data_IF_637792958698
#
_entry.id   IF_637792958698
#
_cell.length_a   1.000
_cell.length_b   1.000
_cell.length_c   1.000
_cell.angle_alpha   90.00
_cell.angle_beta   90.00
_cell.angle_gamma   90.00
#
_symmetry.space_group_name_H-M   'P 1'
#
loop_
_entity.id
_entity.type
_entity.pdbx_description
1 polymer ?
#
# COMPACT_ATOMS: atom_id res chain seq x y z
N UNK A 1 23.81 -1.27 -17.06
CA UNK A 1 23.16 -0.89 -15.93
C UNK A 1 24.24 -0.83 -14.24
N UNK A 2 24.03 0.32 -13.62
CA UNK A 2 24.07 0.27 -12.50
C UNK A 2 23.68 1.46 -11.84
N UNK A 3 23.18 1.31 -11.04
CA UNK A 3 22.11 1.72 -9.99
C UNK A 3 22.66 2.45 -8.75
N UNK A 4 22.02 3.16 -8.00
CA UNK A 4 22.36 3.64 -6.75
C UNK A 4 21.75 3.58 -6.15
N UNK A 5 21.95 2.96 -4.78
CA UNK A 5 22.49 2.14 -3.36
C UNK A 5 21.18 2.83 -2.65
N UNK A 6 20.08 2.38 -2.18
CA UNK A 6 19.53 2.83 -0.78
C UNK A 6 19.92 2.62 0.26
N UNK A 7 21.06 3.07 0.48
CA UNK A 7 22.16 2.44 1.97
C UNK A 7 21.46 3.81 2.86
N UNK A 8 20.94 3.47 4.26
CA UNK A 8 20.30 3.86 5.25
C UNK A 8 21.89 4.86 6.00
N UNK A 9 21.65 5.77 6.55
CA UNK A 9 22.87 6.37 7.40
C UNK A 9 22.54 7.12 8.72
N UNK A 10 22.89 6.92 9.70
CA UNK A 10 22.50 7.83 10.54
C UNK A 10 23.74 8.38 10.66
N UNK A 11 23.53 10.10 11.43
CA UNK A 11 24.28 11.34 11.18
C UNK A 11 23.71 11.58 12.83
N UNK A 12 24.96 12.55 13.31
CA UNK A 12 25.02 13.18 14.67
C UNK A 12 24.21 14.29 14.19
N UNK A 13 23.20 15.04 14.70
CA UNK A 13 22.36 16.18 14.72
C UNK A 13 22.94 17.53 14.67
N UNK A 14 24.28 17.55 15.61
CA UNK A 14 24.74 18.69 15.97
C UNK A 14 25.72 19.26 14.95
N UNK A 15 26.31 17.64 14.18
CA UNK A 15 27.96 18.20 13.49
C UNK A 15 27.62 17.32 12.22
N UNK A 16 26.44 16.76 11.84
CA UNK A 16 26.20 16.32 10.63
C UNK A 16 27.18 15.02 10.30
N UNK A 17 28.48 14.74 11.10
CA UNK A 17 28.88 13.37 10.51
C UNK A 17 27.99 12.43 10.95
N UNK A 18 28.61 11.18 9.89
CA UNK A 18 27.56 10.33 9.56
C UNK A 18 28.43 8.83 11.08
N UNK A 19 27.28 9.09 11.65
CA UNK A 19 28.06 7.87 12.82
C UNK A 19 27.48 6.39 12.29
N UNK A 20 26.60 6.11 11.30
CA UNK A 20 26.77 4.58 11.18
C UNK A 20 26.32 4.78 9.58
N UNK A 21 25.93 3.71 8.79
CA UNK A 21 25.33 3.04 7.64
C UNK A 21 25.40 1.86 7.49
N UNK A 22 24.09 1.72 7.49
CA UNK A 22 23.71 0.40 6.96
C UNK A 22 23.01 -0.05 5.47
N UNK A 23 23.99 -1.26 5.29
CA UNK A 23 24.08 -1.33 3.49
C UNK A 23 22.75 -2.27 3.07
N UNK A 24 21.42 -1.74 2.81
CA UNK A 24 20.45 -2.88 2.35
C UNK A 24 20.39 -3.43 1.36
N UNK A 25 21.58 -3.38 0.33
CA UNK A 25 22.25 -4.06 -0.45
C UNK A 25 23.52 -4.64 -0.22
N UNK A 26 23.62 -5.83 0.34
CA UNK A 26 24.87 -6.02 1.15
C UNK A 26 26.21 -6.08 0.07
N UNK A 27 27.36 -5.91 0.59
CA UNK A 27 28.51 -5.97 -0.17
C UNK A 27 28.60 -7.89 -0.10
N UNK A 28 30.04 -7.87 -0.70
CA UNK A 28 30.54 -9.16 -1.06
C UNK A 28 30.31 -10.21 0.65
N UNK A 29 30.94 -9.41 1.61
CA UNK A 29 31.13 -10.05 2.47
C UNK A 29 29.74 -9.91 3.84
N UNK A 30 28.91 -9.39 3.40
CA UNK A 30 28.21 -9.01 4.39
C UNK A 30 26.35 -10.16 4.27
N UNK A 31 25.95 -9.87 5.39
CA UNK A 31 24.97 -11.10 5.52
C UNK A 31 24.02 -10.72 4.30
N UNK A 32 23.20 -11.44 4.02
CA UNK A 32 22.21 -11.77 3.08
C UNK A 32 23.03 -11.28 1.50
N UNK A 33 23.76 -11.36 1.13
CA UNK A 33 25.15 -11.49 -0.16
C UNK A 33 24.70 -12.44 -0.75
N UNK A 34 24.35 -13.45 -0.35
CA UNK A 34 23.90 -15.03 -0.75
C UNK A 34 23.09 -15.41 -1.73
N UNK A 35 22.16 -14.08 -1.14
CA UNK A 35 21.06 -14.26 -2.31
C UNK A 35 20.49 -13.02 -3.16
N UNK A 36 21.63 -12.36 -3.35
CA UNK A 36 22.10 -12.01 -4.68
C UNK A 36 23.16 -12.79 -5.73
N UNK A 37 22.10 -13.65 -6.44
CA UNK A 37 22.47 -14.36 -7.59
C UNK A 37 23.54 -13.31 -8.27
N UNK A 38 24.79 -14.08 -9.39
CA UNK A 38 25.49 -13.53 -10.52
C UNK A 38 25.79 -12.66 -10.09
N UNK A 39 26.25 -12.06 -8.66
CA UNK A 39 26.87 -10.54 -8.29
C UNK A 39 26.16 -9.82 -8.60
N UNK A 40 24.51 -9.91 -8.57
CA UNK A 40 23.72 -8.62 -9.18
C UNK A 40 23.41 -7.28 -7.74
N UNK A 41 24.03 -7.93 -6.65
CA UNK A 41 24.19 -6.56 -5.86
C UNK A 41 25.49 -5.70 -6.49
N UNK A 42 26.21 -5.67 -7.10
CA UNK A 42 27.28 -4.79 -7.79
C UNK A 42 26.64 -3.94 -8.40
N UNK A 43 25.54 -4.32 -9.38
CA UNK A 43 24.89 -3.03 -9.77
C UNK A 43 23.58 -2.51 -10.07
N UNK A 44 22.58 -3.48 -9.02
CA UNK A 44 20.86 -3.08 -8.57
C UNK A 44 21.27 -1.65 -7.84
N UNK A 45 20.02 -1.27 -7.53
CA UNK A 45 20.04 -0.16 -6.89
C UNK A 45 18.65 -0.02 -5.87
N UNK A 46 18.08 0.96 -5.60
CA UNK A 46 17.10 1.15 -4.66
C UNK A 46 17.32 0.42 -3.41
N UNK A 47 16.22 -0.68 -2.59
CA UNK A 47 16.63 -1.24 -1.63
C UNK A 47 16.90 0.18 -0.24
N UNK A 48 15.67 0.91 -0.65
CA UNK A 48 15.83 2.55 0.25
C UNK A 48 15.00 2.24 0.77
N UNK A 49 14.80 3.19 2.39
CA UNK A 49 13.50 3.69 3.00
C UNK A 49 13.42 4.73 2.21
N UNK A 50 12.10 4.77 1.45
CA UNK A 50 11.34 6.34 0.85
C UNK A 50 10.46 6.43 1.72
N UNK A 51 9.93 5.22 2.81
CA UNK A 51 8.78 5.95 3.22
C UNK A 51 9.11 6.48 4.88
N UNK A 52 8.06 6.28 5.85
CA UNK A 52 9.03 6.56 7.05
C UNK A 52 9.53 5.80 8.08
N UNK A 53 10.15 6.02 9.06
CA UNK A 53 11.13 5.32 9.90
C UNK A 53 10.34 5.53 11.26
N UNK A 54 10.19 4.11 11.89
CA UNK A 54 10.14 4.26 13.43
C UNK A 54 10.72 4.07 14.55
N UNK A 55 11.24 4.17 15.50
CA UNK A 55 11.70 4.01 16.75
C UNK A 55 11.77 3.95 17.88
N UNK A 56 11.75 2.83 18.61
CA UNK A 56 12.00 2.74 20.26
C UNK A 56 13.12 2.95 21.29
N UNK A 57 12.97 4.33 21.58
CA UNK A 57 13.49 5.05 22.26
C UNK A 57 14.42 4.06 23.35
N UNK A 58 13.33 3.54 24.30
CA UNK A 58 13.64 2.81 25.59
C UNK A 58 14.52 1.69 25.35
N UNK A 59 13.81 0.87 23.96
CA UNK A 59 14.86 -0.71 23.78
C UNK A 59 16.87 0.23 22.65
N UNK A 60 16.32 1.25 22.11
CA UNK A 60 17.56 1.93 21.35
C UNK A 60 17.12 1.29 20.13
N UNK A 61 16.42 1.37 19.56
CA UNK A 61 15.97 0.27 18.29
C UNK A 61 15.50 0.99 17.24
N UNK A 62 15.89 1.42 15.66
CA UNK A 62 14.92 1.92 15.03
C UNK A 62 14.88 0.73 13.77
N UNK A 63 13.43 0.80 13.06
CA UNK A 63 12.59 0.13 12.80
C UNK A 63 12.78 0.35 10.81
N UNK A 64 13.00 -0.03 9.82
CA UNK A 64 13.72 0.27 8.51
C UNK A 64 12.66 -0.61 7.87
N UNK A 65 11.42 0.11 7.42
CA UNK A 65 10.78 -0.21 5.92
C UNK A 65 11.63 -0.10 4.58
N UNK A 66 12.21 -1.30 4.21
CA UNK A 66 13.21 -0.83 2.92
C UNK A 66 12.49 -1.29 1.87
N UNK A 67 12.43 -0.83 0.85
CA UNK A 67 11.98 -0.87 -0.60
C UNK A 67 11.91 -1.85 -1.61
N UNK A 68 11.86 -2.46 -2.86
CA UNK A 68 12.21 -3.56 -3.33
C UNK A 68 13.81 -3.23 -4.33
N UNK A 69 14.36 -3.86 -5.42
CA UNK A 69 15.39 -3.29 -5.80
C UNK A 69 15.04 -3.51 -7.34
N UNK A 70 15.61 -2.13 -7.78
CA UNK A 70 15.27 -2.05 -9.38
C UNK A 70 16.12 -3.57 -10.45
N UNK A 71 14.99 -3.90 -11.03
CA UNK A 71 14.05 -3.11 -11.63
C UNK A 71 12.55 -3.73 -10.94
N UNK A 72 11.30 -2.84 -10.65
CA UNK A 72 10.46 -2.46 -10.34
C UNK A 72 9.36 -4.16 -10.96
N UNK A 73 9.41 -4.54 -11.87
CA UNK A 73 8.87 -5.78 -12.56
C UNK A 73 9.25 -6.59 -13.24
N UNK A 74 10.53 -6.64 -13.56
CA UNK A 74 11.53 -8.11 -14.38
C UNK A 74 12.73 -7.97 -13.34
N UNK A 75 13.01 -8.82 -12.57
CA UNK A 75 14.23 -9.27 -11.44
C UNK A 75 15.17 -10.55 -12.09
N UNK A 76 14.59 -11.26 -13.39
CA UNK A 76 15.85 -11.50 -14.22
C UNK A 76 17.08 -11.16 -14.29
N UNK A 77 17.18 -9.65 -13.99
CA UNK A 77 19.00 -9.29 -14.23
C UNK A 77 19.30 -9.14 -12.05
N UNK A 78 18.39 -9.50 -11.57
CA UNK A 78 18.50 -10.01 -9.75
C UNK A 78 18.17 -10.92 -9.50
N UNK A 79 18.94 -12.59 -9.71
CA UNK A 79 18.03 -13.55 -9.32
C UNK A 79 18.40 -13.79 -7.75
N UNK A 80 17.25 -14.48 -6.94
CA UNK A 80 17.76 -14.83 -5.51
C UNK A 80 16.47 -13.87 -4.69
N UNK A 81 16.59 -14.38 -3.95
CA UNK A 81 15.59 -13.43 -2.67
C UNK A 81 16.03 -12.00 -2.34
N UNK A 82 17.03 -11.35 -2.91
CA UNK A 82 17.23 -9.94 -3.19
C UNK A 82 17.29 -9.03 -1.68
N UNK A 83 17.90 -10.16 -0.34
CA UNK A 83 17.81 -9.44 0.57
C UNK A 83 18.64 -8.32 0.86
N UNK A 84 18.23 -7.49 1.52
CA UNK A 84 17.15 -6.51 2.90
C UNK A 84 16.25 -6.42 1.72
N UNK A 85 15.66 -6.59 0.50
CA UNK A 85 14.38 -5.84 -0.02
C UNK A 85 13.15 -6.68 0.38
N UNK A 86 11.96 -5.43 0.39
CA UNK A 86 10.66 -5.56 1.17
C UNK A 86 10.54 -6.29 2.21
N UNK A 87 11.40 -5.47 3.08
CA UNK A 87 11.77 -5.81 4.52
C UNK A 87 11.30 -4.92 5.67
N UNK A 88 11.03 -5.19 7.06
CA UNK A 88 11.53 -4.69 8.29
C UNK A 88 12.79 -5.32 8.79
N UNK A 89 13.70 -3.93 8.73
CA UNK A 89 14.82 -4.36 9.36
C UNK A 89 15.16 -3.15 10.75
N UNK A 90 15.40 -4.02 11.78
CA UNK A 90 15.81 -3.69 12.77
C UNK A 90 17.23 -3.48 13.31
N UNK A 91 17.55 -2.61 13.38
CA UNK A 91 19.04 -1.75 13.96
C UNK A 91 19.04 -0.99 14.99
N UNK A 92 20.14 -1.53 15.49
CA UNK A 92 20.62 -0.38 17.13
C UNK A 92 20.63 1.26 16.04
N UNK A 93 20.33 2.09 17.29
CA UNK A 93 19.94 3.33 16.74
C UNK A 93 21.68 4.16 16.94
N UNK A 94 22.45 3.38 17.38
CA UNK A 94 23.76 4.21 18.00
C UNK A 94 24.86 3.43 16.77
N UNK A 95 24.74 2.61 16.55
CA UNK A 95 26.19 1.84 15.99
C UNK A 95 25.21 2.07 14.41
N UNK A 96 23.96 1.24 14.10
CA UNK A 96 23.24 0.68 12.64
C UNK A 96 23.45 -0.74 12.40
N UNK A 97 24.16 -1.36 13.45
CA UNK A 97 23.79 -2.77 13.65
C UNK A 97 22.54 -3.52 13.62
N UNK A 98 22.70 -4.37 12.47
CA UNK A 98 21.33 -5.07 12.60
C UNK A 98 20.80 -6.21 13.38
N UNK A 99 20.27 -5.88 14.32
CA UNK A 99 19.45 -6.76 15.20
C UNK A 99 18.49 -8.18 14.94
N UNK A 100 17.35 -7.57 13.88
CA UNK A 100 16.92 -8.74 13.09
C UNK A 100 16.39 -8.22 11.85
N UNK A 101 15.93 -9.13 11.09
CA UNK A 101 14.76 -8.51 10.23
C UNK A 101 13.95 -9.52 10.02
N UNK A 102 12.59 -8.86 8.96
CA UNK A 102 11.23 -9.85 8.44
C UNK A 102 11.40 -9.46 7.08
N UNK A 103 11.75 -10.60 6.19
CA UNK A 103 11.23 -9.76 4.39
C UNK A 103 10.07 -10.69 4.18
N UNK A 104 8.85 -9.69 3.55
CA UNK A 104 7.70 -10.46 3.28
C UNK A 104 7.48 -10.36 1.67
N UNK A 105 8.59 -10.33 1.02
CA UNK A 105 8.16 -10.92 -0.53
C UNK A 105 9.40 -11.44 -0.54
N UNK A 106 10.25 -12.05 -0.71
CA UNK A 106 11.31 -12.76 -2.17
C UNK A 106 10.88 -12.65 -3.43
N UNK A 107 12.05 -12.12 -4.00
CA UNK A 107 12.75 -11.89 -4.90
C UNK A 107 11.37 -10.81 -6.17
N UNK A 108 10.55 -10.02 -5.23
CA UNK A 108 9.70 -8.69 -5.82
C UNK A 108 9.71 -8.35 -7.11
N UNK A 109 8.48 -8.75 -7.68
CA UNK A 109 8.18 -8.00 -9.36
C UNK A 109 7.04 -7.69 -9.24
N UNK A 110 6.22 -7.16 -8.08
CA UNK A 110 5.16 -6.54 -8.51
C UNK A 110 5.08 -4.65 -7.84
N UNK A 111 6.07 -4.62 -6.90
CA UNK A 111 6.19 -3.11 -6.27
C UNK A 111 5.30 -3.20 -4.91
N UNK A 112 5.53 -4.03 -4.35
CA UNK A 112 4.80 -4.53 -2.74
C UNK A 112 5.80 -4.39 -1.63
N UNK A 113 6.73 -3.39 -1.60
CA UNK A 113 7.19 -2.93 -0.58
C UNK A 113 6.16 -2.65 0.30
N UNK A 114 7.30 -1.96 1.72
CA UNK A 114 6.62 -1.71 2.84
C UNK A 114 6.98 0.07 2.46
N UNK A 115 5.64 0.89 2.78
CA UNK A 115 5.95 2.03 2.05
C UNK A 115 5.30 2.68 3.10
N UNK A 116 5.04 2.84 4.38
CA UNK A 116 4.72 3.26 5.82
C UNK A 116 5.67 3.02 6.84
N UNK A 117 5.52 3.81 7.97
CA UNK A 117 5.94 3.80 9.16
C UNK A 117 5.39 2.34 9.74
N UNK A 118 6.53 1.75 10.55
CA UNK A 118 6.26 0.67 11.48
C UNK A 118 5.06 1.48 12.41
N UNK A 119 3.68 0.78 13.16
CA UNK A 119 3.41 1.30 14.00
C UNK A 119 3.60 0.27 15.32
N UNK A 120 4.04 1.08 16.17
CA UNK A 120 4.99 0.22 17.66
C UNK A 120 3.56 0.62 18.72
N UNK A 121 3.60 -0.87 19.61
CA UNK A 121 2.12 -0.48 20.29
C UNK A 121 2.70 -1.62 21.48
N UNK A 122 2.21 -1.44 22.63
CA UNK A 122 2.39 -2.24 23.55
C UNK A 122 0.84 -2.50 24.28
N UNK A 123 0.57 -4.08 23.47
CA UNK A 123 -0.59 -4.47 23.46
C UNK A 123 -0.95 -6.29 23.95
N UNK A 124 -2.02 -6.24 25.00
CA UNK A 124 -2.16 -7.74 26.03
C UNK A 124 -2.66 -8.25 25.16
N UNK A 125 -2.30 -9.60 24.62
CA UNK A 125 -2.50 -10.56 24.34
C UNK A 125 -2.10 -12.00 24.96
N UNK A 126 -3.39 -12.43 25.25
CA UNK A 126 -3.67 -13.92 25.84
C UNK A 126 -3.14 -13.65 27.38
N UNK A 127 -3.54 -12.40 27.71
CA UNK A 127 -2.98 -12.21 28.94
C UNK A 127 -1.47 -12.01 29.54
N UNK A 128 -0.93 -11.95 28.27
CA UNK A 128 0.53 -10.84 28.40
C UNK A 128 0.73 -9.97 27.68
N UNK A 129 1.59 -8.76 28.34
CA UNK A 129 1.95 -7.63 27.46
C UNK A 129 2.65 -8.08 26.39
N UNK A 130 2.54 -7.34 25.25
CA UNK A 130 3.44 -7.70 23.75
C UNK A 130 3.92 -6.18 23.32
N UNK A 131 5.12 -6.10 23.12
CA UNK A 131 5.88 -5.29 22.56
C UNK A 131 5.59 -5.42 21.40
N UNK A 132 4.50 -4.87 20.43
CA UNK A 132 4.44 -5.19 18.92
C UNK A 132 4.84 -4.30 17.93
N UNK A 133 5.25 -4.50 16.68
CA UNK A 133 4.69 -3.98 15.42
C UNK A 133 3.68 -4.17 14.90
N UNK A 134 2.86 -3.78 14.83
CA UNK A 134 1.57 -3.39 13.34
C UNK A 134 1.57 -2.65 12.19
N UNK A 135 2.53 -3.91 11.11
CA UNK A 135 2.85 -3.08 9.63
C UNK A 135 1.67 -3.33 8.53
N UNK A 136 1.12 -2.31 7.96
CA UNK A 136 0.59 -1.98 6.66
C UNK A 136 1.20 -2.58 6.13
N UNK A 137 0.54 -2.68 4.53
CA UNK A 137 1.39 -3.47 3.65
C UNK A 137 0.68 -3.08 2.09
N UNK A 138 1.43 -2.69 0.72
CA UNK A 138 0.87 -2.84 -0.17
C UNK A 138 0.26 -4.11 -0.81
N UNK A 139 0.14 -5.05 0.38
CA UNK A 139 -0.36 -6.29 -0.66
C UNK A 139 -1.89 -6.18 0.25
N UNK A 140 -1.57 -5.72 1.29
CA UNK A 140 -3.24 -5.53 1.96
C UNK A 140 -3.30 -6.60 3.12
N UNK A 141 -2.42 -7.06 3.39
CA UNK A 141 -2.12 -8.01 4.87
C UNK A 141 -1.45 -6.82 6.07
N UNK A 142 -1.74 -7.13 7.16
CA UNK A 142 -1.00 -6.20 7.91
C UNK A 142 -0.04 -7.27 8.77
N UNK A 143 1.11 -6.79 8.88
CA UNK A 143 2.04 -8.05 9.67
C UNK A 143 2.24 -7.33 11.62
N UNK A 144 1.83 -8.65 12.22
CA UNK A 144 1.99 -8.10 13.33
C UNK A 144 2.42 -9.21 13.96
N UNK A 145 3.99 -8.20 14.48
CA UNK A 145 4.94 -9.17 15.14
C UNK A 145 5.83 -8.25 16.55
N UNK A 146 7.07 -9.41 17.65
CA UNK A 146 7.22 -8.91 18.58
C UNK A 146 8.56 -7.77 17.93
N UNK A 147 8.36 -6.78 18.47
CA UNK A 147 9.42 -5.27 17.69
C UNK A 147 11.17 -5.97 18.29
N UNK A 148 10.97 -6.56 19.27
CA UNK A 148 11.77 -6.70 20.06
C UNK A 148 12.59 -7.88 18.78
N UNK A 149 11.99 -9.03 19.12
CA UNK A 149 12.99 -10.24 18.26
C UNK A 149 12.51 -9.91 16.75
N UNK A 150 11.60 -9.69 16.35
CA UNK A 150 11.36 -9.79 14.87
C UNK A 150 9.79 -11.11 14.13
N UNK A 151 10.32 -11.76 16.09
CA UNK A 151 8.93 -12.89 16.10
C UNK A 151 7.63 -12.54 15.35
N UNK A 152 6.69 -13.01 14.33
CA UNK A 152 5.42 -12.79 13.85
C UNK A 152 4.57 -13.61 15.96
N UNK A 153 3.91 -12.43 15.69
CA UNK A 153 2.29 -12.93 16.71
C UNK A 153 1.51 -14.46 16.25
N UNK A 154 1.36 -14.12 15.43
CA UNK A 154 0.84 -15.11 14.51
C UNK A 154 0.84 -15.64 13.15
N UNK A 155 0.83 -17.19 12.56
CA UNK A 155 1.83 -18.04 11.50
C UNK A 155 1.54 -17.01 10.32
N UNK A 156 3.20 -16.70 10.08
CA UNK A 156 3.20 -16.80 8.53
C UNK A 156 3.73 -17.65 7.58
N UNK A 157 2.90 -18.13 7.06
CA UNK A 157 2.95 -19.83 6.17
C UNK A 157 3.82 -19.32 4.60
N UNK A 158 4.64 -20.15 4.23
CA UNK A 158 5.45 -20.42 3.32
C UNK A 158 4.42 -21.21 2.36
N UNK A 159 3.91 -20.55 1.41
CA UNK A 159 3.14 -20.89 0.22
C UNK A 159 3.66 -21.61 -1.21
N UNK A 160 3.92 -22.02 -1.71
CA UNK A 160 4.02 -22.51 -3.43
C UNK A 160 3.22 -21.37 -4.15
N UNK A 161 3.58 -20.59 -5.13
CA UNK A 161 3.59 -19.19 -5.78
C UNK A 161 3.94 -19.92 -7.45
N UNK A 162 2.67 -19.50 -8.68
CA UNK A 162 3.15 -19.38 -9.68
C UNK A 162 4.56 -18.83 -10.32
N UNK A 163 4.97 -19.62 -10.80
CA UNK A 163 6.61 -19.39 -11.39
C UNK A 163 5.95 -18.70 -12.36
N UNK A 164 7.13 -17.86 -13.18
CA UNK A 164 6.82 -16.76 -13.81
C UNK A 164 7.68 -17.79 -15.36
N UNK A 165 6.66 -17.07 -16.41
CA UNK A 165 7.15 -17.37 -17.68
C UNK A 165 7.73 -16.60 -18.60
N UNK A 166 8.25 -15.17 -18.05
CA UNK A 166 9.04 -14.34 -18.98
C UNK A 166 10.75 -14.61 -18.70
N UNK A 167 10.87 -14.91 -20.49
CA UNK A 167 12.67 -15.26 -20.25
C UNK A 167 13.57 -14.56 -19.03
N UNK A 168 14.30 -15.67 -18.71
CA UNK A 168 15.59 -14.95 -17.72
C UNK A 168 14.89 -14.92 -16.27
N UNK A 169 13.67 -15.01 -16.19
CA UNK A 169 12.78 -14.40 -15.21
C UNK A 169 13.00 -16.27 -13.74
N UNK A 170 13.32 -16.07 -13.06
CA UNK A 170 12.97 -16.82 -11.85
C UNK A 170 12.60 -16.42 -10.70
N UNK A 171 11.11 -16.05 -10.32
CA UNK A 171 10.43 -16.35 -9.29
C UNK A 171 10.77 -17.22 -7.66
N UNK A 172 11.18 -16.74 -6.63
CA UNK A 172 11.11 -17.89 -5.30
C UNK A 172 9.81 -18.63 -5.48
N UNK A 173 10.22 -20.06 -5.21
CA UNK A 173 9.51 -20.99 -5.30
C UNK A 173 8.20 -20.83 -4.32
N UNK A 174 8.25 -20.39 -3.60
CA UNK A 174 7.22 -19.69 -2.10
C UNK A 174 6.98 -18.20 -1.94
N UNK A 175 6.02 -18.13 -1.21
CA UNK A 175 5.87 -16.92 -0.51
C UNK A 175 4.93 -16.32 0.68
N UNK A 176 5.59 -15.91 1.34
CA UNK A 176 5.28 -15.61 2.73
C UNK A 176 3.79 -15.30 2.67
N UNK A 177 2.59 -15.96 3.71
CA UNK A 177 1.24 -15.08 3.63
C UNK A 177 0.44 -15.43 4.76
N UNK A 178 0.90 -14.00 5.22
CA UNK A 178 -0.25 -13.73 6.79
C UNK A 178 -1.58 -14.94 7.37
N UNK A 179 -1.50 -15.26 7.76
CA UNK A 179 -3.06 -16.34 8.41
C UNK A 179 -4.26 -15.26 9.02
N UNK A 180 -2.98 -14.15 10.09
CA UNK A 180 -4.21 -13.51 10.84
C UNK A 180 -3.43 -11.88 11.04
N UNK A 181 -3.80 -11.05 10.73
CA UNK A 181 -5.40 -10.63 10.33
C UNK A 181 -5.72 -10.98 9.10
N UNK A 182 -6.97 -11.83 8.58
CA UNK A 182 -7.33 -11.86 7.24
C UNK A 182 -6.64 -10.58 6.51
N UNK A 183 -6.58 -10.51 5.14
CA UNK A 183 -6.36 -9.69 4.40
C UNK A 183 -7.69 -9.00 4.48
N UNK A 184 -7.04 -6.88 4.52
CA UNK A 184 -8.40 -5.88 4.59
C UNK A 184 -8.76 -5.45 3.48
N UNK A 185 -8.22 -5.92 2.20
CA UNK A 185 -8.60 -5.32 0.92
C UNK A 185 -8.59 -7.04 0.19
N UNK A 186 -8.85 -6.90 -1.26
CA UNK A 186 -8.81 -7.51 -2.18
C UNK A 186 -7.19 -7.75 -3.11
N UNK A 187 -7.04 -9.36 -2.92
CA UNK A 187 -5.95 -10.17 -3.09
C UNK A 187 -5.50 -10.37 -4.25
N UNK A 188 -5.47 -10.54 -5.53
CA UNK A 188 -5.65 -11.39 -6.96
C UNK A 188 -6.63 -10.55 -7.59
N UNK A 189 -6.92 -11.48 -8.11
CA UNK A 189 -8.42 -10.76 -9.60
C UNK A 189 -8.75 -11.95 -9.94
N UNK A 190 -9.92 -12.60 -9.85
CA UNK A 190 -10.85 -13.21 -10.29
C UNK A 190 -12.30 -12.61 -11.44
N UNK A 191 -12.77 -13.48 -11.47
CA UNK A 191 -14.43 -13.45 -12.03
C UNK A 191 -15.62 -12.84 -11.23
N UNK A 192 -14.99 -13.03 -9.87
CA UNK A 192 -15.97 -12.52 -8.69
C UNK A 192 -15.39 -10.71 -8.64
N UNK A 193 -14.68 -10.94 -9.01
CA UNK A 193 -13.59 -9.23 -8.53
C UNK A 193 -14.45 -8.10 -9.95
N UNK A 194 -14.67 -8.49 -10.85
CA UNK A 194 -15.54 -7.96 -12.17
C UNK A 194 -16.47 -7.33 -11.25
N UNK A 195 -16.15 -5.72 -12.10
CA UNK A 195 -18.12 -4.58 -11.79
C UNK A 195 -19.15 -5.64 -12.45
N UNK A 196 -20.61 -5.66 -11.73
CA UNK A 196 -21.62 -6.52 -12.26
C UNK A 196 -22.96 -5.77 -11.73
N UNK A 197 -22.54 -4.08 -11.28
CA UNK A 197 -23.58 -3.20 -11.31
C UNK A 197 -25.23 -2.98 -12.39
N UNK A 198 -24.49 -3.43 -13.60
CA UNK A 198 -25.54 -4.08 -14.26
C UNK A 198 -25.22 -5.50 -15.49
N UNK A 199 -25.83 -5.89 -15.95
CA UNK A 199 -25.75 -7.14 -16.81
C UNK A 199 -24.43 -6.66 -18.20
N UNK A 200 -24.83 -5.30 -18.28
CA UNK A 200 -24.03 -4.74 -19.50
C UNK A 200 -22.42 -4.39 -19.26
N UNK A 201 -22.62 -3.72 -18.03
CA UNK A 201 -20.93 -3.76 -17.04
C UNK A 201 -20.62 -5.19 -16.72
N UNK A 202 -20.60 -6.16 -16.40
CA UNK A 202 -20.43 -7.47 -16.34
C UNK A 202 -20.06 -8.17 -17.47
N UNK A 203 -20.77 -7.73 -18.44
CA UNK A 203 -20.32 -8.56 -19.87
C UNK A 203 -19.30 -8.18 -20.55
N UNK A 204 -19.33 -5.98 -20.33
CA UNK A 204 -17.73 -5.80 -20.92
C UNK A 204 -16.50 -6.06 -20.11
N UNK A 205 -16.73 -5.90 -18.82
CA UNK A 205 -15.71 -6.15 -18.02
C UNK A 205 -15.19 -7.74 -18.36
N UNK A 206 -16.32 -8.36 -18.57
CA UNK A 206 -15.47 -10.07 -18.85
C UNK A 206 -14.92 -10.02 -20.07
N UNK A 207 -15.69 -9.17 -21.05
CA UNK A 207 -14.96 -9.18 -22.41
C UNK A 207 -13.43 -8.06 -22.19
N UNK A 208 -13.26 -7.40 -21.46
CA UNK A 208 -11.94 -6.90 -20.93
C UNK A 208 -10.88 -7.65 -20.49
N UNK A 209 -11.27 -8.23 -19.62
CA UNK A 209 -10.53 -9.31 -18.35
C UNK A 209 -10.11 -10.18 -19.47
N UNK A 210 -10.87 -10.73 -20.21
CA UNK A 210 -10.70 -12.01 -21.02
C UNK A 210 -9.07 -12.02 -21.84
N UNK A 211 -8.80 -10.57 -22.14
CA UNK A 211 -7.48 -10.13 -22.70
C UNK A 211 -6.38 -10.24 -21.66
N UNK A 212 -6.55 -10.93 -20.57
CA UNK A 212 -5.48 -11.04 -19.16
C UNK A 212 -5.57 -12.03 -18.53
N UNK A 213 -4.13 -11.89 -17.84
CA UNK A 213 -4.28 -13.28 -16.88
C UNK A 213 -5.05 -12.83 -15.41
N UNK A 214 -5.01 -13.93 -14.73
CA UNK A 214 -6.29 -13.42 -13.50
C UNK A 214 -5.35 -14.76 -12.68
N UNK A 215 -5.45 -14.19 -11.45
CA UNK A 215 -5.27 -15.74 -10.13
C UNK A 215 -5.05 -14.60 -9.00
N UNK A 216 -4.67 -15.50 -8.20
CA UNK A 216 -4.13 -15.12 -6.94
C UNK A 216 -3.04 -14.20 -6.85
N UNK A 217 -2.70 -13.30 -5.61
CA UNK A 217 -2.17 -12.11 -4.94
C UNK A 217 -0.39 -12.55 -6.41
N UNK A 218 0.01 -13.36 -5.81
CA UNK A 218 1.19 -13.89 -6.38
C UNK A 218 1.08 -14.16 -7.51
N UNK A 219 0.32 -14.12 -8.81
CA UNK A 219 0.52 -14.38 -10.13
C UNK A 219 1.40 -13.10 -10.77
N UNK A 220 2.04 -14.14 -11.59
CA UNK A 220 3.31 -13.34 -12.48
C UNK A 220 3.33 -12.25 -12.92
N UNK A 221 3.69 -11.00 -13.44
CA UNK A 221 3.93 -10.38 -14.92
C UNK A 221 4.25 -11.42 -16.06
N UNK A 222 3.58 -11.03 -16.66
CA UNK A 222 3.93 -11.94 -17.82
C UNK A 222 4.22 -10.49 -19.62
N UNK A 223 4.47 -11.41 -20.22
CA UNK A 223 5.34 -10.65 -21.85
C UNK A 223 3.56 -10.41 -22.11
N UNK A 224 3.67 -8.92 -23.08
CA UNK A 224 2.65 -8.33 -23.27
C UNK A 224 2.27 -8.95 -24.77
N UNK A 225 1.46 -9.43 -25.37
CA UNK A 225 1.68 -9.68 -26.76
C UNK A 225 -0.07 -9.13 -27.82
N UNK A 226 -0.03 -8.53 -28.51
CA UNK A 226 -1.28 -7.94 -29.21
C UNK A 226 -2.16 -9.20 -29.45
N UNK A 227 -1.59 -10.29 -30.19
CA UNK A 227 -2.32 -11.19 -30.36
C UNK A 227 -2.07 -12.62 -28.97
N UNK A 228 -1.92 -11.88 -28.35
CA UNK A 228 -1.68 -13.09 -27.09
C UNK A 228 -2.60 -12.06 -25.28
N UNK A 229 -1.55 -12.61 -24.42
CA UNK A 229 -2.22 -11.11 -23.28
C UNK A 229 -1.91 -10.54 -23.31
N UNK A 230 -2.32 -9.27 -22.20
CA UNK A 230 -2.22 -7.89 -22.88
C UNK A 230 -1.19 -7.29 -21.14
N UNK A 231 -1.23 -8.65 -20.45
CA UNK A 231 -0.62 -8.43 -18.95
C UNK A 231 -1.62 -9.37 -18.20
N UNK A 232 -1.00 -9.34 -16.91
CA UNK A 232 -1.39 -9.80 -15.53
C UNK A 232 -2.62 -8.67 -14.70
N UNK A 233 -3.73 -9.42 -14.65
CA UNK A 233 -4.63 -8.00 -13.90
C UNK A 233 -3.94 -8.92 -12.57
N UNK A 234 -3.60 -6.92 -12.20
CA UNK A 234 -3.46 -7.19 -10.37
C UNK A 234 -3.75 -6.27 -9.44
N UNK A 235 -3.99 -6.96 -8.19
CA UNK A 235 -4.40 -6.43 -7.35
C UNK A 235 -4.01 -7.06 -5.82
N UNK A 236 -3.34 -6.16 -5.13
CA UNK A 236 -3.65 -4.83 -5.11
C UNK A 236 -3.00 -4.06 -6.29
N UNK A 237 -3.15 -2.78 -6.60
CA UNK A 237 -2.06 -2.18 -7.68
C UNK A 237 -0.83 -1.88 -7.05
N UNK A 238 0.17 -1.38 -8.00
CA UNK A 238 1.65 -1.28 -7.28
C UNK A 238 1.35 -0.07 -6.39
N UNK A 239 0.70 0.75 -6.60
CA UNK A 239 0.52 2.03 -5.46
C UNK A 239 -0.06 1.48 -4.01
N UNK A 240 -0.38 0.11 -4.04
CA UNK A 240 -0.90 -0.57 -2.91
C UNK A 240 -2.38 -0.31 -2.36
N UNK A 241 -2.75 -1.33 -1.14
CA UNK A 241 -4.19 -1.55 -0.55
C UNK A 241 -3.90 0.21 0.30
N UNK A 242 -2.42 -0.18 1.20
CA UNK A 242 -1.95 0.54 1.99
C UNK A 242 -0.44 1.20 1.27
N UNK A 243 -0.43 2.59 1.78
CA UNK A 243 0.61 3.02 0.80
C UNK A 243 0.94 4.29 1.80
N UNK A 244 1.81 5.12 1.97
CA UNK A 244 2.54 6.08 2.42
C UNK A 244 2.05 6.99 3.76
N UNK A 245 0.86 6.60 3.65
CA UNK A 245 -0.42 7.49 4.83
C UNK A 245 0.01 6.74 6.01
N UNK A 246 -0.12 5.30 6.27
CA UNK A 246 0.20 4.48 7.09
C UNK A 246 -1.73 4.12 7.58
N UNK A 247 -1.75 4.17 8.90
CA UNK A 247 -2.63 4.00 9.46
C UNK A 247 -2.29 4.34 10.70
N UNK A 248 -3.85 4.55 11.39
CA UNK A 248 -3.39 5.04 12.89
C UNK A 248 -4.34 4.33 13.79
N UNK A 249 -3.42 3.96 15.23
CA UNK A 249 -3.60 2.99 16.70
C UNK A 249 -4.61 3.82 17.63
N UNK A 250 -5.55 3.02 18.05
CA UNK A 250 -5.31 3.22 19.34
C UNK A 250 -4.99 2.51 20.64
N UNK A 251 -4.06 3.02 21.73
CA UNK A 251 -2.95 2.15 22.47
C UNK A 251 -3.65 1.36 23.34
N UNK A 252 -4.64 2.30 23.66
CA UNK A 252 -5.76 2.00 24.97
C UNK A 252 -7.02 0.51 24.54
N UNK A 253 -7.38 0.66 23.18
CA UNK A 253 -8.05 -0.68 23.03
C UNK A 253 -7.32 -1.63 22.23
N UNK A 254 -5.92 -1.44 21.65
CA UNK A 254 -5.27 -2.04 20.66
C UNK A 254 -5.89 -1.89 19.39
N UNK A 255 -6.67 -1.04 18.68
CA UNK A 255 -7.19 -1.29 17.61
C UNK A 255 -6.89 -0.26 16.53
N UNK A 256 -6.19 -1.18 15.82
CA UNK A 256 -5.25 -0.16 14.50
C UNK A 256 -6.94 0.15 13.03
N UNK A 257 -6.67 1.43 13.03
CA UNK A 257 -7.76 1.59 11.29
C UNK A 257 -6.67 2.22 10.41
N UNK A 258 -7.29 1.48 9.17
CA UNK A 258 -6.13 1.19 7.98
C UNK A 258 -7.28 2.14 6.95
N UNK A 259 -6.71 2.78 5.95
CA UNK A 259 -7.29 3.09 4.83
C UNK A 259 -6.65 2.47 3.77
N UNK A 260 -7.53 1.97 2.89
CA UNK A 260 -6.88 1.04 1.92
C UNK A 260 -8.00 1.48 0.48
N UNK A 261 -7.36 1.28 -0.94
CA UNK A 261 -8.14 1.56 -1.98
C UNK A 261 -7.60 0.47 -2.76
N UNK A 262 -8.54 0.33 -3.67
CA UNK A 262 -9.00 -0.84 -4.69
C UNK A 262 -8.64 -0.17 -6.02
N UNK A 263 -7.38 0.20 -6.29
CA UNK A 263 -7.11 0.46 -8.01
C UNK A 263 -6.70 -0.97 -8.88
N UNK A 264 -7.10 -1.77 -9.81
CA UNK A 264 -6.80 -2.65 -10.82
C UNK A 264 -5.60 -2.06 -11.92
N UNK A 265 -4.77 -2.93 -11.85
CA UNK A 265 -3.47 -2.47 -12.92
C UNK A 265 -3.41 -3.83 -13.96
N UNK A 266 -3.19 -3.07 -15.12
CA UNK A 266 -2.18 -4.35 -16.14
C UNK A 266 -0.66 -4.64 -15.76
N UNK A 267 -0.44 -5.87 -15.71
CA UNK A 267 1.25 -5.62 -15.71
C UNK A 267 1.33 -6.42 -16.76
N UNK A 268 2.02 -5.65 -17.70
CA UNK A 268 2.65 -6.30 -19.11
C UNK A 268 4.14 -6.29 -18.80
N UNK A 269 4.81 -6.56 -20.02
CA UNK A 269 6.12 -6.68 -19.94
C UNK A 269 6.56 -6.44 -21.68
N UNK A 270 7.42 -5.71 -22.26
CA UNK A 270 7.76 -5.43 -23.27
C UNK A 270 9.61 -5.07 -23.23
N UNK A 271 9.93 -5.65 -24.56
CA UNK A 271 11.56 -5.52 -24.37
C UNK A 271 11.52 -5.01 -25.70
N UNK A 272 12.10 -3.26 -24.84
CA UNK A 272 12.45 -2.50 -25.45
C UNK A 272 14.02 -1.71 -25.51
N UNK A 273 14.99 -2.38 -25.95
CA UNK A 273 16.06 -1.74 -26.24
C UNK A 273 16.52 -0.34 -26.05
N UNK A 274 15.84 0.18 -26.94
CA UNK A 274 15.92 1.95 -27.16
C UNK A 274 15.95 2.62 -26.23
N UNK A 275 14.73 2.22 -25.17
CA UNK A 275 14.08 2.79 -23.98
C UNK A 275 14.51 2.56 -22.66
N UNK A 276 15.25 0.99 -22.83
CA UNK A 276 16.26 0.59 -21.62
C UNK A 276 17.10 -0.33 -21.99
N UNK A 277 18.39 -0.34 -20.95
CA UNK A 277 19.33 -1.82 -20.77
C UNK A 277 19.15 -2.81 -20.25
N UNK A 278 17.28 -2.44 -19.63
CA UNK A 278 16.58 -3.92 -19.17
C UNK A 278 16.38 -5.14 -20.17
N UNK A 279 16.05 -5.98 -20.13
CA UNK A 279 15.68 -7.31 -20.98
C UNK A 279 14.10 -7.04 -21.19
N UNK A 280 13.44 -6.57 -19.91
CA UNK A 280 11.99 -6.81 -19.98
C UNK A 280 11.71 -5.26 -19.22
N UNK A 281 10.64 -4.10 -19.37
CA UNK A 281 9.97 -2.96 -18.95
C UNK A 281 8.60 -3.34 -19.01
N UNK A 282 8.30 -2.77 -18.14
CA UNK A 282 6.51 -2.50 -18.08
C UNK A 282 6.24 -1.60 -18.99
N UNK A 283 5.48 -2.40 -20.07
CA UNK A 283 5.01 -1.90 -21.38
C UNK A 283 3.49 -2.29 -21.66
N UNK A 284 3.13 -2.01 -22.85
CA UNK A 284 2.27 -3.01 -23.60
C UNK A 284 3.11 -3.19 -25.27
N UNK A 285 2.38 -4.42 -25.10
CA UNK A 285 2.97 -4.85 -26.73
C UNK A 285 2.45 -4.07 -28.11
N UNK A 286 3.24 -4.34 -29.08
CA UNK A 286 3.16 -3.37 -30.28
C UNK A 286 1.69 -3.89 -30.88
N UNK A 287 1.06 -2.79 -31.49
CA UNK A 287 -0.65 -2.92 -31.78
C UNK A 287 -1.53 -2.70 -30.60
N UNK A 288 -1.07 -2.81 -29.61
CA UNK A 288 -2.11 -2.22 -28.32
C UNK A 288 -2.35 -1.29 -28.14
N UNK A 289 -3.56 -0.39 -28.35
CA UNK A 289 -3.90 0.87 -28.23
C UNK A 289 -4.25 1.08 -26.66
N UNK A 290 -4.18 2.56 -26.43
CA UNK A 290 -4.44 2.59 -25.21
C UNK A 290 -5.70 2.71 -24.68
N UNK A 291 -6.56 2.40 -25.93
CA UNK A 291 -7.86 2.32 -25.43
C UNK A 291 -8.39 0.78 -25.35
N UNK A 292 -7.80 -0.28 -25.88
CA UNK A 292 -7.88 -1.53 -25.78
C UNK A 292 -7.38 -2.17 -24.24
N UNK A 293 -6.18 -1.87 -24.21
CA UNK A 293 -5.75 -1.66 -22.78
C UNK A 293 -6.42 -1.51 -21.58
N UNK A 294 -7.39 -0.40 -21.61
CA UNK A 294 -8.41 0.42 -20.50
C UNK A 294 -8.87 -0.60 -19.65
N UNK A 295 -8.45 -0.42 -18.29
CA UNK A 295 -9.38 -1.21 -17.61
C UNK A 295 -10.57 -0.95 -17.07
N UNK A 296 -10.71 -0.06 -17.83
CA UNK A 296 -12.47 1.07 -17.77
C UNK A 296 -13.47 0.93 -18.52
N UNK A 297 -14.81 0.91 -18.18
CA UNK A 297 -16.35 0.65 -18.94
C UNK A 297 -16.21 2.40 -19.08
N UNK A 298 -16.02 3.21 -20.15
CA UNK A 298 -16.58 4.84 -20.54
C UNK A 298 -16.01 5.61 -18.96
N UNK A 299 -15.38 4.99 -18.31
CA UNK A 299 -14.79 5.78 -17.28
C UNK A 299 -14.99 5.01 -16.10
N UNK A 300 -15.72 3.79 -16.01
CA UNK A 300 -16.21 2.92 -14.63
C UNK A 300 -15.13 2.12 -14.55
N UNK A 301 -14.58 1.81 -13.71
CA UNK A 301 -13.47 0.69 -13.41
C UNK A 301 -14.28 -0.36 -13.44
N UNK A 302 -13.78 -1.12 -14.20
CA UNK A 302 -13.96 -2.77 -14.63
C UNK A 302 -13.99 -4.01 -13.29
N UNK A 303 -13.09 -3.00 -12.09
CA UNK A 303 -13.19 -4.00 -10.55
C UNK A 303 -14.60 -3.42 -10.12
N UNK A 304 -15.12 -4.17 -9.01
CA UNK A 304 -16.24 -3.77 -8.75
C UNK A 304 -16.12 -2.76 -7.47
N UNK A 305 -16.58 -1.73 -6.91
CA UNK A 305 -16.82 -1.36 -5.95
C UNK A 305 -17.05 -1.92 -4.44
N UNK A 306 -16.48 -1.26 -2.98
CA UNK A 306 -15.54 -0.33 -3.07
C UNK A 306 -14.43 0.16 -3.60
N UNK A 307 -13.63 0.92 -4.02
CA UNK A 307 -12.69 1.38 -4.27
C UNK A 307 -11.47 2.26 -3.40
N UNK A 308 -12.49 2.40 -2.37
CA UNK A 308 -11.68 3.11 -1.14
C UNK A 308 -12.35 2.67 0.59
N UNK A 309 -11.65 2.12 1.24
CA UNK A 309 -12.10 2.15 2.36
C UNK A 309 -11.45 2.17 3.94
N UNK A 310 -12.24 2.44 5.01
CA UNK A 310 -11.47 2.15 6.36
C UNK A 310 -11.74 0.99 7.34
N UNK A 311 -10.71 0.42 7.39
CA UNK A 311 -11.04 -1.24 8.11
C UNK A 311 -10.82 -0.98 9.91
N UNK A 312 -11.33 -1.54 10.19
CA UNK A 312 -10.75 -1.15 12.10
C UNK A 312 -10.66 -2.97 12.14
N UNK A 313 -9.14 -3.10 12.91
CA UNK A 313 -8.48 -4.48 13.03
C UNK A 313 -8.18 -4.68 14.90
N UNK A 314 -8.88 -5.24 14.96
CA UNK A 314 -8.49 -5.70 16.76
C UNK A 314 -6.98 -6.43 16.71
N UNK A 315 -6.02 -5.93 17.36
CA UNK A 315 -4.36 -6.29 17.14
C UNK A 315 -4.67 -7.24 18.43
N UNK A 316 -5.47 -7.44 19.93
CA UNK A 316 -5.97 -8.45 20.63
C UNK A 316 -6.26 -9.90 19.88
N UNK A 317 -7.76 -10.05 19.33
CA UNK A 317 -7.66 -11.03 18.45
C UNK A 317 -7.35 -11.45 17.41
N UNK A 318 -6.77 -9.96 16.51
CA UNK A 318 -6.47 -10.55 14.93
C UNK A 318 -7.51 -10.61 14.12
N UNK A 319 -8.55 -9.72 14.42
CA UNK A 319 -9.82 -9.67 13.77
C UNK A 319 -10.38 -8.45 13.09
N UNK A 320 -10.83 -8.72 12.22
CA UNK A 320 -11.62 -7.27 11.19
C UNK A 320 -12.70 -7.05 12.33
N UNK A 321 -12.86 -5.98 12.99
CA UNK A 321 -13.95 -5.84 13.49
C UNK A 321 -15.16 -4.62 12.70
N UNK A 322 -14.84 -4.33 11.49
CA UNK A 322 -15.34 -3.52 10.71
C UNK A 322 -14.76 -3.44 9.44
N UNK A 323 -15.55 -2.65 8.41
CA UNK A 323 -15.47 -1.84 7.03
C UNK A 323 -16.53 -1.47 6.87
N UNK A 324 -15.35 -0.01 6.16
CA UNK A 324 -16.68 1.10 5.45
C UNK A 324 -15.94 1.97 4.54
N UNK A 325 -17.06 1.82 3.07
CA UNK A 325 -16.47 2.48 2.30
C UNK A 325 -15.90 4.18 2.37
N UNK A 326 -15.06 4.96 2.49
CA UNK A 326 -14.28 6.02 2.62
C UNK A 326 -14.00 6.61 1.27
N UNK A 327 -15.33 7.79 1.53
CA UNK A 327 -15.42 8.44 -0.40
C UNK A 327 -16.64 8.89 -1.11
N UNK A 328 -17.34 9.89 -0.86
CA UNK A 328 -18.82 9.98 -1.81
C UNK A 328 -18.04 8.85 -3.15
N UNK A 329 -19.30 8.95 -3.61
CA UNK A 329 -19.16 8.18 -5.39
C UNK A 329 -19.00 9.53 -6.51
N UNK A 330 -18.09 9.09 -7.11
CA UNK A 330 -17.78 10.39 -8.17
C UNK A 330 -18.65 11.07 -8.97
N UNK A 331 -19.07 11.67 -9.66
CA UNK A 331 -20.04 12.49 -10.34
C UNK A 331 -20.00 12.00 -11.64
N UNK A 332 -19.33 11.24 -12.23
CA UNK A 332 -18.95 10.26 -13.73
C UNK A 332 -19.24 8.89 -13.32
N UNK A 333 -19.70 8.69 -12.12
CA UNK A 333 -19.95 7.17 -11.95
C UNK A 333 -21.09 7.28 -11.31
N UNK A 334 -22.01 8.35 -10.69
CA UNK A 334 -23.24 8.43 -10.19
C UNK A 334 -24.07 8.87 -11.01
N UNK A 335 -23.84 9.71 -11.91
CA UNK A 335 -25.01 10.26 -13.01
C UNK A 335 -24.33 9.68 -14.13
N UNK A 336 -23.85 8.16 -14.64
CA UNK A 336 -22.98 7.60 -15.65
C UNK A 336 -24.35 7.33 -16.38
N UNK A 337 -24.68 7.10 -17.55
CA UNK A 337 -25.87 6.60 -18.63
C UNK A 337 -25.84 4.44 -18.44
N UNK A 338 -25.00 4.33 -18.11
CA UNK A 338 -25.04 3.28 -18.07
C UNK A 338 -25.66 2.51 -16.53
N UNK A 339 -26.16 3.00 -15.46
CA UNK A 339 -26.33 3.39 -14.45
C UNK A 339 -27.52 3.86 -13.79
N UNK A 340 -28.40 4.11 -14.90
CA UNK A 340 -29.42 4.97 -15.01
C UNK A 340 -30.34 3.90 -14.66
N UNK A 341 -30.99 4.60 -13.72
CA UNK A 341 -31.84 3.49 -12.26
C UNK A 341 -31.61 2.66 -11.33
N UNK A 342 -29.92 2.43 -11.49
CA UNK A 342 -29.27 1.77 -10.66
C UNK A 342 -29.18 2.46 -9.16
N UNK A 343 -29.69 1.80 -8.08
CA UNK A 343 -28.99 2.45 -6.54
C UNK A 343 -27.52 2.14 -6.34
N UNK A 344 -26.79 3.08 -6.52
CA UNK A 344 -25.00 2.57 -6.56
C UNK A 344 -25.28 3.57 -4.98
N UNK A 345 -24.25 2.17 -3.73
CA UNK A 345 -24.40 3.19 -2.85
C UNK A 345 -22.80 3.54 -2.57
N UNK A 346 -21.94 4.07 -1.75
CA UNK A 346 -20.84 4.45 -1.46
C UNK A 346 -19.97 3.72 -1.93
N UNK A 347 -19.16 4.51 -3.09
CA UNK A 347 -17.78 3.69 -3.58
C UNK A 347 -17.13 3.92 -2.85
N UNK A 348 -16.25 4.85 -2.17
CA UNK A 348 -15.35 5.03 -1.79
C UNK A 348 -14.51 5.42 -3.33
N UNK A 349 -13.42 6.19 -2.83
CA UNK A 349 -12.27 6.43 -3.82
C UNK A 349 -11.19 5.59 -3.42
N UNK A 350 -10.87 5.67 -4.97
CA UNK A 350 -9.19 5.61 -5.06
C UNK A 350 -7.98 6.71 -4.33
N UNK A 351 -7.11 6.35 -3.80
CA UNK A 351 -6.49 7.76 -2.74
C UNK A 351 -5.53 7.07 -1.91
N UNK A 352 -4.56 8.22 -1.77
CA UNK A 352 -4.17 8.05 -0.46
C UNK A 352 -3.75 9.04 1.08
N UNK A 353 -5.44 8.20 1.21
CA UNK A 353 -5.51 8.61 2.89
C UNK A 353 -5.04 8.33 4.20
N UNK A 354 -4.53 9.41 4.92
CA UNK A 354 -3.83 8.43 6.33
C UNK A 354 -5.81 9.12 7.52
N UNK A 355 -5.35 8.56 8.16
CA UNK A 355 -6.33 8.45 9.37
C UNK A 355 -5.88 8.99 11.05
N UNK A 356 -6.48 9.39 11.33
CA UNK A 356 -6.36 10.15 12.49
C UNK A 356 -7.58 9.80 13.86
N UNK A 357 -7.10 9.00 14.90
CA UNK A 357 -7.62 8.80 15.88
C UNK A 357 -8.02 9.98 17.25
N UNK A 358 -8.93 9.71 17.68
CA UNK A 358 -8.93 10.61 19.36
C UNK A 358 -9.67 9.09 20.06
N UNK A 359 -10.14 9.37 21.13
CA UNK A 359 -10.37 8.39 21.94
C UNK A 359 -11.61 7.67 21.64
N UNK A 360 -12.58 8.49 21.02
CA UNK A 360 -13.91 8.18 20.55
C UNK A 360 -14.05 7.87 19.02
N UNK A 361 -12.95 8.74 18.29
CA UNK A 361 -13.25 8.92 16.53
C UNK A 361 -12.45 8.74 15.86
N UNK A 362 -12.44 7.64 14.40
CA UNK A 362 -11.71 7.80 13.60
C UNK A 362 -11.89 9.06 12.56
N UNK A 363 -11.05 9.77 12.08
CA UNK A 363 -10.96 11.28 11.33
C UNK A 363 -10.42 10.88 9.94
N UNK A 364 -10.80 11.00 9.01
CA UNK A 364 -10.15 10.24 7.53
C UNK A 364 -10.64 11.72 6.64
N UNK A 365 -9.94 12.28 5.43
CA UNK A 365 -9.87 12.79 4.66
C UNK A 365 -10.44 12.19 3.21
N UNK A 366 -11.47 13.13 2.06
CA UNK A 366 -11.69 12.23 1.06
C UNK A 366 -10.84 12.56 0.05
N UNK A 367 -9.91 11.65 -0.60
CA UNK A 367 -8.98 11.48 -1.70
C UNK A 367 -9.41 12.81 -3.34
N UNK A 368 -11.09 12.63 -3.29
CA UNK A 368 -11.64 12.97 -4.50
C UNK A 368 -12.91 13.95 -4.24
N UNK A 369 -13.02 14.80 -5.01
CA UNK A 369 -14.20 15.59 -5.30
C UNK A 369 -15.25 15.00 -5.34
N UNK A 370 -16.58 15.41 -5.44
CA UNK A 370 -17.78 15.03 -5.57
C UNK A 370 -18.90 16.61 -5.14
N UNK A 371 -19.91 16.67 -6.11
CA UNK A 371 -21.11 17.46 -5.96
C UNK A 371 -21.93 16.84 -4.54
N UNK A 372 -21.67 17.70 -3.75
CA UNK A 372 -22.48 17.80 -2.37
C UNK A 372 -24.34 18.10 -2.72
N UNK A 373 -24.68 16.97 -1.96
CA UNK A 373 -26.12 17.54 -1.84
C UNK A 373 -26.77 19.10 -1.48
N UNK A 374 -26.10 19.96 -1.44
CA UNK A 374 -26.45 21.26 -1.11
C UNK A 374 -25.87 21.53 -2.67
N UNK A 375 -25.44 21.13 -3.36
CA UNK A 375 -24.26 21.75 -5.04
C UNK A 375 -23.21 22.22 -4.94
N UNK A 376 -21.91 22.16 -3.87
CA UNK A 376 -21.04 22.25 -3.93
C UNK A 376 -20.32 21.27 -4.42
N UNK A 377 -19.00 21.91 -5.18
CA UNK A 377 -18.17 20.70 -5.94
C UNK A 377 -17.14 20.80 -4.37
N UNK A 378 -16.66 19.40 -4.10
CA UNK A 378 -15.68 19.53 -2.77
C UNK A 378 -15.47 17.93 -2.58
N UNK A 379 -14.82 17.80 -1.43
CA UNK A 379 -14.69 16.55 -0.71
C UNK A 379 -15.10 16.84 0.61
N UNK A 380 -14.94 15.46 1.79
CA UNK A 380 -15.43 15.68 2.96
C UNK A 380 -14.86 15.53 4.46
N UNK A 381 -14.31 15.95 5.00
CA UNK A 381 -13.58 15.52 6.02
C UNK A 381 -14.42 14.47 6.95
N UNK A 382 -14.28 13.42 6.99
CA UNK A 382 -15.41 12.60 8.19
C UNK A 382 -14.72 11.74 9.31
N UNK A 383 -15.96 11.98 10.10
CA UNK A 383 -15.74 11.22 11.42
C UNK A 383 -16.29 9.72 11.53
N UNK A 384 -16.28 9.00 12.20
CA UNK A 384 -16.58 7.51 12.33
C UNK A 384 -16.70 7.34 13.88
N UNK A 385 -17.74 6.76 14.37
CA UNK A 385 -16.97 5.71 15.63
C UNK A 385 -16.26 4.73 15.46
N UNK A 386 -15.46 4.98 16.33
CA UNK A 386 -14.03 4.02 16.69
C UNK A 386 -14.49 2.54 16.52
N UNK A 387 -15.59 2.18 17.47
CA UNK A 387 -16.06 0.84 17.51
C UNK A 387 -17.13 0.13 16.16
N UNK A 388 -18.07 1.08 15.86
CA UNK A 388 -19.43 0.59 15.00
C UNK A 388 -18.35 0.84 13.29
N UNK A 389 -17.92 1.94 13.14
CA UNK A 389 -17.85 2.48 11.86
C UNK A 389 -19.02 3.17 11.40
N UNK A 390 -19.98 3.74 12.24
CA UNK A 390 -20.76 4.46 12.06
C UNK A 390 -20.27 6.14 11.59
N UNK A 391 -20.94 6.81 10.69
CA UNK A 391 -20.51 7.65 10.27
C UNK A 391 -21.12 8.97 11.07
N UNK A 392 -20.15 9.36 12.01
CA UNK A 392 -20.30 10.37 13.26
C UNK A 392 -21.08 11.91 12.34
N UNK A 393 -20.07 11.95 11.34
CA UNK A 393 -20.39 13.49 10.90
C UNK A 393 -19.32 13.89 9.56
N UNK A 394 -19.63 15.15 8.88
CA UNK A 394 -18.36 15.45 8.27
C UNK A 394 -18.90 16.70 7.87
N UNK A 395 -17.49 17.51 7.39
CA UNK A 395 -17.24 19.33 7.53
C UNK A 395 -16.36 19.15 5.95
N UNK A 396 -17.08 19.92 5.60
CA UNK A 396 -16.57 19.78 3.81
C UNK A 396 -15.14 20.63 3.53
N UNK A 397 -14.52 20.19 2.48
CA UNK A 397 -13.25 20.81 2.24
C UNK A 397 -13.53 21.13 0.80
N UNK A 398 -12.66 21.81 0.01
CA UNK A 398 -12.50 22.52 -1.14
C UNK A 398 -11.92 21.80 -2.54
N UNK A 399 -11.45 21.03 -1.56
CA UNK A 399 -10.16 19.84 -2.75
C UNK A 399 -10.48 18.46 -1.98
N UNK A 400 -9.25 17.34 -2.30
CA UNK A 400 -9.26 16.32 -1.63
C UNK A 400 -7.69 16.27 -0.96
N UNK A 401 -7.74 15.28 -0.17
CA UNK A 401 -6.85 15.14 1.16
C UNK A 401 -5.80 14.98 0.61
N UNK A 402 -4.40 15.66 0.73
CA UNK A 402 -3.12 15.06 0.47
C UNK A 402 -2.56 14.66 0.85
N UNK A 403 -2.89 14.83 2.91
CA UNK A 403 -1.69 14.64 3.80
C UNK A 403 -2.74 13.87 4.86
N UNK A 404 -1.98 13.45 6.05
CA UNK A 404 -2.91 12.56 6.73
C UNK A 404 -3.28 13.87 7.98
N UNK A 405 -4.98 14.06 8.39
CA UNK A 405 -5.26 15.08 9.01
C UNK A 405 -3.99 14.75 10.30
N UNK A 406 -4.22 15.89 11.39
CA UNK A 406 -3.52 16.18 12.39
C UNK A 406 -4.28 17.10 13.25
N UNK A 407 -4.02 17.10 14.69
CA UNK A 407 -5.11 17.62 15.84
C UNK A 407 -3.32 18.28 16.36
N UNK A 408 -3.96 19.55 17.28
CA UNK A 408 -3.40 19.88 17.61
C UNK A 408 -4.26 20.83 19.24
N UNK A 409 -3.69 21.76 20.17
CA UNK A 409 -3.98 22.57 21.25
C UNK A 409 -3.29 23.71 21.01
N UNK A 410 -4.32 24.97 20.48
CA UNK A 410 -3.91 26.62 21.13
C UNK A 410 -4.32 26.93 21.49
N UNK A 411 -4.22 28.12 22.51
CA UNK A 411 -4.96 28.99 23.31
C UNK A 411 -5.94 28.12 24.37
N UNK A 412 -6.00 26.92 24.16
CA UNK A 412 -7.54 25.82 25.00
C UNK A 412 -7.99 25.46 24.35
N UNK A 413 -7.91 25.44 23.03
CA UNK A 413 -9.38 25.12 21.47
C UNK A 413 -8.37 23.87 21.05
N UNK A 414 -8.79 23.13 20.49
CA UNK A 414 -8.56 21.94 19.77
C UNK A 414 -9.21 22.37 18.51
N UNK A 415 -7.64 22.45 17.77
CA UNK A 415 -7.68 22.19 16.21
C UNK A 415 -8.05 20.54 15.21
N UNK A 416 -8.16 20.44 14.13
CA UNK A 416 -8.11 19.42 12.97
C UNK A 416 -7.62 20.28 11.95
N UNK A 417 -6.20 19.56 11.47
CA UNK A 417 -5.69 20.68 10.47
C UNK A 417 -5.55 19.61 9.55
N UNK A 418 -6.00 19.85 8.22
CA UNK A 418 -5.43 18.83 7.20
C UNK A 418 -4.74 19.57 5.73
N UNK A 419 -3.81 18.68 5.18
CA UNK A 419 -3.68 19.38 3.84
C UNK A 419 -4.65 18.89 2.81
N UNK A 420 -4.91 19.75 2.00
CA UNK A 420 -5.57 19.78 0.37
C UNK A 420 -5.28 20.22 -0.95
N UNK A 421 -5.35 19.86 -1.55
CA UNK A 421 -5.13 20.14 -2.76
C UNK A 421 -5.94 19.15 -3.78
N UNK A 422 -5.32 19.46 -5.12
CA UNK A 422 -5.69 18.87 -6.47
C UNK A 422 -5.56 19.11 -7.85
N UNK A 423 -6.27 18.97 -8.83
CA UNK A 423 -6.32 19.54 -10.36
C UNK A 423 -6.82 20.82 -10.29
N UNK A 424 -6.17 21.43 -10.24
CA UNK A 424 -6.84 23.16 -10.75
C UNK A 424 -6.80 23.72 -9.18
N UNK A 425 -6.50 23.11 -8.01
CA UNK A 425 -6.59 23.73 -6.60
C UNK A 425 -5.38 23.46 -6.03
N UNK A 426 -4.81 24.64 -5.53
CA UNK A 426 -3.54 25.00 -4.89
C UNK A 426 -3.71 24.42 -3.92
N UNK A 427 -2.34 23.34 -3.27
CA UNK A 427 -2.07 23.06 -2.01
C UNK A 427 -2.05 23.82 -0.79
N UNK A 428 -2.94 23.67 -0.10
CA UNK A 428 -3.08 24.28 1.29
C UNK A 428 -3.75 23.59 2.21
N UNK A 429 -3.53 23.74 3.71
CA UNK A 429 -3.84 23.56 4.87
C UNK A 429 -5.30 23.95 5.46
N UNK A 430 -6.08 23.36 5.59
CA UNK A 430 -6.96 24.00 6.26
C UNK A 430 -7.19 23.50 7.65
N UNK A 431 -7.50 24.71 8.67
CA UNK A 431 -7.71 24.36 10.09
C UNK A 431 -9.26 24.23 10.30
N UNK A 432 -10.05 22.90 10.65
CA UNK A 432 -11.14 23.23 11.23
C UNK A 432 -10.92 22.95 13.18
N UNK A 433 -12.15 24.16 14.06
CA UNK A 433 -12.43 24.16 15.41
C UNK A 433 -14.01 23.95 15.05
N UNK A 434 -13.97 23.47 16.82
CA UNK A 434 -15.50 23.77 17.12
C UNK A 434 -15.59 25.69 17.09
N UNK A 435 -17.02 25.84 17.32
CA UNK A 435 -17.57 27.21 17.23
C UNK A 435 -17.14 27.71 19.05
N UNK A 436 -16.83 29.11 19.05
CA UNK A 436 -17.14 29.65 20.44
C UNK A 436 -18.87 29.40 20.85
N UNK A 437 -18.56 29.37 21.97
CA UNK A 437 -19.93 29.18 23.06
C UNK A 437 -20.51 30.50 23.27
#
# INVERSE_FOLDING_TARGET
MRNTKGYIRGFDADTGERKWIFHTIPGADEFGNDTWLNESWRYTGNTGVWGQISADLELGIVYLPTEMPTNDYYGGHRLGDNLFSDSIVAVDIDTGERLWHLQVIQHDVWDWDFPCAPVLVDVEIDGVMRKLIAQPSKQSWLYVFDRVTGEPIWPIEEREVEPSDVPGELLAPTQPYVTKPPAYDRQGVDLDDLIDLTPELRRRAEEIASRHLMGPIFTPPTVSEADGVFGTLMLPSQAGGTNWPGGSLDPETGIIYLYTFTQMVSLGLVNDPELSDMNFIRGRGEGISAREASLTIEGIPIVKPPWGRITAIDLKAGEILWQVPHGETPDNIRNHRLLEGVDVPRTGRIGRVGTLNTPTMVIAGEAGTFTTPSGEVGAMLRAYDKMSGEELGAVHMPAGVTGSPMTYLHEGRQYIVTAIGGAGFPGELIAYRLPEE
#
